data_IF_419965765352
#
_entry.id   IF_419965765352
#
_cell.length_a   1.000
_cell.length_b   1.000
_cell.length_c   1.000
_cell.angle_alpha   90.00
_cell.angle_beta   90.00
_cell.angle_gamma   90.00
#
_symmetry.space_group_name_H-M   'P 1'
#
loop_
_entity.id
_entity.type
_entity.pdbx_description
1 polymer ?
#
# COMPACT_ATOMS: atom_id res chain seq x y z
N UNK A 1 2.26 11.61 15.39
CA UNK A 1 0.88 12.10 15.81
C UNK A 1 0.45 12.80 14.45
N UNK A 2 -0.79 12.09 13.89
CA UNK A 2 -1.22 12.27 12.33
C UNK A 2 -2.16 13.48 12.51
N UNK A 3 -2.19 14.16 10.84
CA UNK A 3 -3.34 15.15 10.66
C UNK A 3 -4.98 14.73 10.95
N UNK A 4 -4.96 15.30 12.28
CA UNK A 4 -6.36 15.27 12.71
C UNK A 4 -7.98 16.68 11.88
N UNK A 5 -6.85 16.74 10.81
CA UNK A 5 -8.03 18.44 10.78
C UNK A 5 -8.94 17.59 9.66
N UNK A 6 -10.16 18.64 9.55
CA UNK A 6 -11.68 18.46 8.76
C UNK A 6 -11.61 17.75 7.45
N UNK A 7 -10.40 18.29 6.90
CA UNK A 7 -10.00 18.31 5.74
C UNK A 7 -9.72 16.66 5.63
N UNK A 8 -8.38 16.32 6.47
CA UNK A 8 -7.97 15.32 6.36
C UNK A 8 -9.04 14.06 6.32
N UNK A 9 -10.11 14.07 8.02
CA UNK A 9 -10.94 13.82 8.28
C UNK A 9 -12.16 13.01 7.15
N UNK A 10 -12.42 14.30 6.28
CA UNK A 10 -13.35 14.19 5.26
C UNK A 10 -12.85 13.38 4.36
N UNK A 11 -11.59 13.48 4.17
CA UNK A 11 -10.93 12.12 2.84
C UNK A 11 -10.70 11.00 3.31
N UNK A 12 -10.66 10.52 4.57
CA UNK A 12 -10.56 9.39 5.42
C UNK A 12 -11.95 8.78 5.13
N UNK A 13 -13.20 9.57 5.49
CA UNK A 13 -14.26 8.83 5.47
C UNK A 13 -14.47 9.21 3.60
N UNK A 14 -14.33 9.35 2.97
CA UNK A 14 -14.46 9.91 1.36
C UNK A 14 -13.99 8.53 0.80
N UNK A 15 -12.16 7.95 1.29
CA UNK A 15 -12.27 6.72 0.58
C UNK A 15 -12.24 5.90 1.26
N UNK A 16 -13.31 5.44 2.74
CA UNK A 16 -13.72 4.40 3.22
C UNK A 16 -12.32 4.20 4.47
N UNK A 17 -11.26 4.72 4.36
CA UNK A 17 -10.07 4.21 4.96
C UNK A 17 -10.70 4.33 6.87
N UNK A 18 -10.92 2.71 7.36
CA UNK A 18 -11.09 2.05 8.61
C UNK A 18 -9.95 2.42 9.84
N UNK A 19 -8.92 1.74 9.15
CA UNK A 19 -7.76 1.77 9.83
C UNK A 19 -6.28 2.33 9.23
N UNK A 20 -5.17 2.65 9.80
CA UNK A 20 -4.20 3.34 9.32
C UNK A 20 -2.74 2.60 9.72
N UNK A 21 -1.51 2.19 8.79
CA UNK A 21 -1.86 2.45 7.26
C UNK A 21 -2.93 2.06 6.33
N UNK A 22 -3.44 2.78 5.41
CA UNK A 22 -3.91 2.40 4.13
C UNK A 22 -3.34 2.42 2.76
N UNK A 23 -3.13 1.75 1.96
CA UNK A 23 -2.76 1.84 0.77
C UNK A 23 -3.75 1.64 -0.17
N UNK A 24 -3.82 2.44 -1.03
CA UNK A 24 -4.98 2.35 -2.65
C UNK A 24 -4.24 2.27 -3.44
N UNK A 25 -3.72 1.33 -4.45
CA UNK A 25 -3.38 1.71 -5.79
C UNK A 25 -4.25 1.97 -6.77
N UNK A 26 -3.44 3.05 -8.12
CA UNK A 26 -4.52 3.52 -8.69
C UNK A 26 -4.15 3.17 -10.06
N UNK A 27 -4.79 2.77 -11.11
CA UNK A 27 -4.37 3.14 -12.62
C UNK A 27 -5.23 3.76 -13.29
N UNK A 28 -4.90 4.37 -14.51
CA UNK A 28 -5.75 5.03 -14.93
C UNK A 28 -6.56 5.97 -14.20
N UNK A 29 -6.97 6.67 -13.00
CA UNK A 29 -7.36 6.96 -12.45
C UNK A 29 -8.07 6.54 -11.62
N UNK A 30 -8.54 5.13 -11.83
CA UNK A 30 -9.11 3.92 -11.12
C UNK A 30 -8.39 3.21 -10.34
N UNK A 31 -9.24 3.53 -8.84
CA UNK A 31 -8.96 2.34 -7.84
C UNK A 31 -8.86 0.71 -8.32
N UNK A 32 -7.63 0.22 -8.22
CA UNK A 32 -7.31 -1.48 -8.79
C UNK A 32 -7.04 -2.35 -7.67
N UNK A 33 -6.67 -1.51 -6.33
CA UNK A 33 -6.15 -2.16 -4.82
C UNK A 33 -6.81 -1.47 -3.53
N UNK A 34 -6.56 -2.20 -2.28
CA UNK A 34 -6.79 -1.71 -1.54
C UNK A 34 -5.55 -2.73 -0.61
N UNK A 35 -4.89 -1.99 0.43
CA UNK A 35 -3.96 -3.26 1.37
C UNK A 35 -4.15 -1.98 2.64
N UNK A 36 -4.50 -2.95 3.70
CA UNK A 36 -4.85 -2.15 5.08
C UNK A 36 -3.62 -2.79 6.50
N UNK A 37 -2.85 -2.00 7.10
CA UNK A 37 -1.79 -2.98 7.59
C UNK A 37 -0.06 -2.42 7.28
N UNK A 38 0.79 -2.80 8.12
CA UNK A 38 1.94 -2.57 7.82
C UNK A 38 3.03 -3.47 7.13
N UNK A 39 2.33 -4.36 6.43
CA UNK A 39 3.19 -5.75 6.26
C UNK A 39 3.81 -5.58 4.81
N UNK A 40 4.68 -5.40 4.80
CA UNK A 40 5.84 -4.66 3.80
C UNK A 40 5.60 -5.68 2.45
N UNK A 41 5.98 -7.33 2.82
CA UNK A 41 6.04 -8.00 2.09
C UNK A 41 4.54 -8.04 1.57
N UNK A 42 3.30 -8.24 2.05
CA UNK A 42 2.34 -7.73 1.49
C UNK A 42 1.80 -6.27 0.08
N UNK A 43 2.61 -5.58 0.95
CA UNK A 43 2.19 -4.30 -0.10
C UNK A 43 3.53 -4.49 -1.41
N UNK A 44 4.15 -5.12 -0.95
CA UNK A 44 5.65 -5.22 -2.38
C UNK A 44 4.83 -5.97 -3.53
N UNK A 45 4.61 -7.28 -2.83
CA UNK A 45 3.40 -8.34 -3.54
C UNK A 45 2.54 -7.40 -4.78
N UNK A 46 1.69 -6.89 -3.55
CA UNK A 46 0.41 -6.11 -4.32
C UNK A 46 0.85 -5.18 -5.71
N UNK A 47 2.06 -4.37 -5.35
CA UNK A 47 2.62 -3.52 -6.57
C UNK A 47 2.91 -4.22 -7.54
N UNK A 48 3.62 -5.53 -7.13
CA UNK A 48 4.74 -6.39 -8.61
C UNK A 48 3.27 -6.73 -9.16
N UNK A 49 2.25 -7.68 -8.94
CA UNK A 49 0.99 -8.29 -9.61
C UNK A 49 0.30 -7.04 -10.32
N UNK A 50 0.29 -5.99 -10.15
CA UNK A 50 0.01 -4.78 -10.62
C UNK A 50 0.80 -4.17 -11.89
N UNK A 51 1.90 -3.93 -11.50
CA UNK A 51 3.17 -3.99 -12.61
C UNK A 51 2.73 -4.39 -14.42
N UNK A 52 2.96 -3.96 -15.08
CA UNK A 52 3.04 -4.08 -16.78
C UNK A 52 4.03 -4.35 -17.05
N UNK A 53 4.32 -4.96 -18.48
CA UNK A 53 5.52 -5.95 -19.14
C UNK A 53 6.49 -4.25 -18.97
N UNK A 54 7.64 -4.68 -18.42
CA UNK A 54 8.26 -3.24 -18.75
C UNK A 54 8.35 -2.46 -17.51
N UNK A 55 7.59 -2.07 -16.42
CA UNK A 55 7.45 -1.24 -15.32
C UNK A 55 8.29 -1.66 -13.98
N UNK A 56 8.77 -3.40 -13.87
CA UNK A 56 9.44 -3.40 -12.52
C UNK A 56 11.41 -2.65 -13.21
N UNK A 57 11.30 -2.22 -14.21
CA UNK A 57 12.95 -1.57 -13.96
C UNK A 57 13.43 -2.75 -14.54
N UNK A 58 14.55 -2.25 -15.12
CA UNK A 58 16.12 -3.32 -15.68
C UNK A 58 16.98 -4.23 -14.43
N UNK A 59 16.52 -3.93 -13.64
CA UNK A 59 16.76 -4.54 -12.40
C UNK A 59 16.27 -4.82 -11.30
N UNK A 60 15.27 -5.01 -11.56
CA UNK A 60 14.42 -5.71 -10.62
C UNK A 60 15.17 -7.25 -9.40
N UNK A 61 15.69 -7.15 -8.52
CA UNK A 61 15.48 -7.97 -7.59
C UNK A 61 15.02 -8.39 -6.52
N UNK A 62 13.83 -9.89 -7.30
CA UNK A 62 12.87 -10.59 -6.20
C UNK A 62 13.24 -9.95 -4.46
N UNK A 63 12.37 -8.85 -4.09
CA UNK A 63 12.89 -9.09 -2.66
C UNK A 63 12.99 -10.32 -1.87
N UNK A 64 13.87 -10.09 -1.22
CA UNK A 64 13.87 -11.46 -0.02
C UNK A 64 13.15 -11.42 0.62
N UNK A 65 11.75 -12.01 0.78
CA UNK A 65 10.66 -11.53 2.05
C UNK A 65 11.61 -12.49 2.73
N UNK A 66 12.01 -12.00 3.55
CA UNK A 66 11.80 -12.22 5.10
C UNK A 66 10.57 -12.65 5.80
N UNK A 67 9.80 -13.36 6.12
CA UNK A 67 8.92 -13.33 6.98
C UNK A 67 9.65 -12.89 7.83
N UNK A 68 10.01 -11.32 8.02
CA UNK A 68 10.08 -9.98 9.01
C UNK A 68 8.47 -11.08 10.44
N UNK A 69 9.43 -11.20 10.96
CA UNK A 69 8.39 -11.90 12.16
C UNK A 69 7.75 -10.89 12.22
N UNK A 70 6.84 -10.69 13.02
CA UNK A 70 5.99 -9.21 13.73
C UNK A 70 6.75 -9.24 14.89
N UNK A 71 7.28 -8.19 15.16
CA UNK A 71 7.98 -7.56 16.01
C UNK A 71 6.89 -6.81 17.10
N UNK A 72 6.20 -7.40 17.31
CA UNK A 72 4.94 -7.06 18.05
C UNK A 72 5.81 -6.86 19.96
N UNK A 73 6.49 -5.18 20.27
CA UNK A 73 6.70 -5.01 20.86
C UNK A 73 5.88 -3.63 21.13
#
# INVERSE_FOLDING_TARGET
>A
MGDASPGNRKMMMDMAVKVTPTFFLYRGGQRVHSLTGTSRGALARAILERLQPGETGREWQEPVVTADSDDDE
#
